data_IF_784560000576
#
_entry.id   IF_784560000576
#
_cell.length_a   1.000
_cell.length_b   1.000
_cell.length_c   1.000
_cell.angle_alpha   90.00
_cell.angle_beta   90.00
_cell.angle_gamma   90.00
#
_symmetry.space_group_name_H-M   'P 1'
#
loop_
_entity.id
_entity.type
_entity.pdbx_description
1 polymer ?
#
# COMPACT_ATOMS: atom_id res chain seq x y z
N UNK A 1 -2.73 -17.00 9.16
CA UNK A 1 -2.89 -15.76 8.20
C UNK A 1 -4.34 -15.13 8.31
N UNK A 2 -5.68 -15.21 9.40
CA UNK A 2 -6.54 -15.16 9.19
C UNK A 2 -6.72 -13.87 10.16
N UNK A 3 -6.20 -13.37 10.83
CA UNK A 3 -5.77 -12.63 12.12
C UNK A 3 -5.30 -11.20 11.92
N UNK A 4 -4.70 -10.71 10.38
CA UNK A 4 -3.82 -9.65 10.26
C UNK A 4 -5.10 -8.33 10.29
N UNK A 5 -6.26 -9.16 9.55
CA UNK A 5 -6.55 -7.42 9.15
C UNK A 5 -8.10 -7.32 10.27
N UNK A 6 -8.27 -9.14 10.94
CA UNK A 6 -9.92 -9.13 11.10
C UNK A 6 -10.12 -8.22 12.89
N UNK A 7 -9.43 -7.42 13.57
CA UNK A 7 -10.39 -6.41 14.11
C UNK A 7 -10.78 -5.53 14.06
N UNK A 8 -11.88 -5.55 13.90
CA UNK A 8 -13.28 -4.38 13.74
C UNK A 8 -13.10 -3.24 15.07
N UNK A 9 -11.95 -2.45 14.51
CA UNK A 9 -12.39 -1.04 14.84
C UNK A 9 -12.03 -0.44 13.28
N UNK A 10 -12.45 1.11 13.51
CA UNK A 10 -12.64 1.81 12.41
C UNK A 10 -11.71 2.54 12.29
N UNK A 11 -10.40 2.01 12.17
CA UNK A 11 -8.64 2.18 11.96
C UNK A 11 -8.34 1.63 10.81
N UNK A 12 -7.38 2.76 10.56
CA UNK A 12 -6.80 1.95 9.31
C UNK A 12 -5.36 1.20 10.38
N UNK A 13 -5.43 0.01 9.59
CA UNK A 13 -4.40 -0.72 10.05
C UNK A 13 -3.10 -0.84 8.94
N UNK A 14 -2.04 -0.87 9.86
CA UNK A 14 -1.09 -0.71 8.77
C UNK A 14 0.58 -1.44 9.50
N UNK A 15 0.44 -2.71 8.06
CA UNK A 15 1.48 -3.86 8.52
C UNK A 15 2.32 -3.69 7.63
N UNK A 16 3.61 -3.58 8.24
CA UNK A 16 4.84 -3.79 7.83
C UNK A 16 6.03 -5.09 7.90
N UNK A 17 5.97 -5.44 7.34
CA UNK A 17 7.00 -6.49 6.91
C UNK A 17 8.62 -6.33 6.24
N UNK A 18 9.15 -6.68 7.88
CA UNK A 18 10.59 -6.12 7.50
C UNK A 18 11.58 -6.86 7.48
N UNK A 19 12.27 -6.51 6.77
CA UNK A 19 14.04 -7.72 6.51
C UNK A 19 14.89 -7.20 5.45
N UNK A 20 16.21 -7.64 5.60
CA UNK A 20 16.92 -7.72 4.54
C UNK A 20 16.56 -8.00 3.24
N UNK A 21 16.94 -7.04 2.18
CA UNK A 21 17.02 -7.56 0.44
C UNK A 21 17.22 -8.88 0.14
N UNK A 22 16.60 -9.46 -0.94
CA UNK A 22 16.72 -10.60 -1.23
C UNK A 22 15.60 -11.82 -0.68
N UNK A 23 15.37 -11.63 0.57
CA UNK A 23 14.23 -12.30 1.43
C UNK A 23 13.45 -12.58 0.68
N UNK A 24 12.07 -13.35 0.45
CA UNK A 24 10.84 -13.94 0.33
C UNK A 24 10.04 -13.48 -0.05
N UNK A 25 10.03 -11.74 0.93
CA UNK A 25 9.35 -11.02 1.21
C UNK A 25 8.01 -10.23 0.74
N UNK A 26 8.19 -10.22 -0.52
CA UNK A 26 7.29 -9.64 -1.79
C UNK A 26 6.81 -10.99 -1.83
N UNK A 27 6.99 -12.44 -2.20
CA UNK A 27 6.48 -13.31 -2.41
C UNK A 27 5.32 -13.70 -1.16
N UNK A 28 5.79 -13.53 0.43
CA UNK A 28 4.65 -13.77 1.26
C UNK A 28 3.44 -12.80 1.05
N UNK A 29 4.07 -11.82 0.71
CA UNK A 29 3.17 -10.17 0.60
C UNK A 29 1.80 -10.70 -1.02
N UNK A 30 2.83 -11.34 -1.68
CA UNK A 30 1.92 -11.75 -3.30
C UNK A 30 0.65 -12.65 -2.49
N UNK A 31 1.51 -13.76 -1.59
CA UNK A 31 0.38 -15.13 -1.19
C UNK A 31 -0.80 -14.13 -0.51
N UNK A 32 -0.48 -13.42 0.66
CA UNK A 32 -1.46 -12.71 1.09
C UNK A 32 -2.67 -12.17 -0.11
N UNK A 33 -2.26 -11.24 -0.60
CA UNK A 33 -2.75 -10.11 -1.40
C UNK A 33 -3.71 -11.12 -2.36
N UNK A 34 -3.45 -12.07 -2.78
CA UNK A 34 -4.06 -12.89 -3.93
C UNK A 34 -5.37 -14.28 -3.20
N UNK A 35 -5.11 -14.04 -1.57
CA UNK A 35 -5.52 -15.42 -1.32
C UNK A 35 -7.26 -14.59 -0.93
N UNK A 36 -8.20 -15.86 -2.00
CA UNK A 36 -9.77 -15.76 -2.22
C UNK A 36 -9.94 -14.92 -1.24
N UNK A 37 -10.03 -14.74 -0.35
CA UNK A 37 -10.71 -14.59 1.42
C UNK A 37 -10.27 -13.23 1.31
N UNK A 38 -8.96 -12.53 0.85
CA UNK A 38 -9.00 -11.52 1.21
C UNK A 38 -8.97 -10.66 -0.30
N UNK A 39 -9.14 -11.29 -1.24
CA UNK A 39 -9.75 -10.61 -2.42
C UNK A 39 -11.47 -10.73 -2.23
N UNK A 40 -11.89 -11.70 -1.74
CA UNK A 40 -13.85 -11.26 -1.20
C UNK A 40 -13.65 -10.40 -0.35
N UNK A 41 -12.95 -9.58 1.17
CA UNK A 41 -12.79 -9.11 1.57
C UNK A 41 -12.42 -7.49 1.17
N UNK A 42 -11.98 -7.51 0.83
CA UNK A 42 -11.34 -6.29 0.28
C UNK A 42 -11.24 -5.85 -1.46
N UNK A 43 -12.54 -5.90 -1.96
CA UNK A 43 -12.52 -5.55 -3.28
C UNK A 43 -12.09 -4.66 -3.96
N UNK A 44 -11.27 -3.09 -3.41
CA UNK A 44 -10.48 -2.46 -3.63
C UNK A 44 -9.19 -2.62 -3.45
N UNK A 45 -8.41 -2.87 -4.40
CA UNK A 45 -7.33 -3.50 -4.18
C UNK A 45 -5.64 -2.97 -4.85
N UNK A 46 -5.09 -2.03 -4.52
CA UNK A 46 -3.90 -1.32 -5.05
C UNK A 46 -2.71 -2.25 -4.51
N UNK A 47 -1.35 -2.39 -5.46
CA UNK A 47 -0.61 -2.78 -5.43
C UNK A 47 0.43 -2.05 -6.07
N UNK A 48 1.06 -1.40 -5.64
CA UNK A 48 2.50 -0.06 -6.21
C UNK A 48 3.86 -0.59 -5.59
N UNK A 49 4.87 -0.33 -6.44
CA UNK A 49 6.21 -0.38 -6.53
C UNK A 49 6.64 0.89 -6.43
N UNK A 50 7.38 1.81 -5.20
CA UNK A 50 7.93 2.61 -4.89
C UNK A 50 10.00 2.35 -5.39
N UNK A 51 10.21 3.80 -5.77
CA UNK A 51 11.63 4.06 -5.87
C UNK A 51 12.15 4.06 -4.56
N UNK A 52 13.61 3.97 -4.86
CA UNK A 52 14.51 3.85 -3.29
C UNK A 52 13.98 5.92 -2.42
N UNK A 53 13.68 6.93 -3.37
CA UNK A 53 13.35 8.11 -3.38
C UNK A 53 12.35 8.17 -4.30
N UNK A 54 10.91 8.11 -3.20
CA UNK A 54 9.59 7.94 -4.11
C UNK A 54 9.16 9.47 -3.83
N UNK A 55 7.95 10.37 -3.81
CA UNK A 55 7.23 11.37 -3.65
C UNK A 55 5.78 11.18 -3.14
N UNK A 56 4.74 11.90 -2.55
CA UNK A 56 3.79 11.49 -2.39
C UNK A 56 2.86 11.53 -3.28
N UNK A 57 3.33 12.19 -4.29
CA UNK A 57 2.40 12.29 -5.41
C UNK A 57 2.76 11.04 -6.63
N UNK A 58 3.91 10.51 -6.87
CA UNK A 58 4.08 8.83 -6.82
C UNK A 58 3.33 7.77 -6.60
N UNK A 59 3.27 7.97 -4.90
CA UNK A 59 2.78 6.77 -4.22
C UNK A 59 0.90 7.37 -4.72
N UNK A 60 0.39 8.52 -4.52
CA UNK A 60 -1.10 8.80 -5.07
C UNK A 60 -1.91 8.38 -6.65
N UNK A 61 -0.19 8.76 -7.30
CA UNK A 61 -0.73 8.09 -8.79
C UNK A 61 -0.93 6.70 -8.90
N UNK A 62 0.08 6.12 -8.20
CA UNK A 62 0.31 4.44 -8.57
C UNK A 62 -0.78 4.17 -7.96
N UNK A 63 -1.57 4.51 -6.60
CA UNK A 63 -2.87 4.24 -6.17
C UNK A 63 -3.70 4.05 -7.18
N UNK A 64 -3.88 4.63 -7.61
CA UNK A 64 -4.69 5.26 -8.57
C UNK A 64 -4.60 4.75 -9.89
N UNK A 65 -3.48 4.44 -10.48
CA UNK A 65 -3.61 3.77 -11.41
C UNK A 65 -3.47 2.23 -11.43
N UNK A 66 -3.03 1.58 -10.01
CA UNK A 66 -3.48 0.30 -9.93
C UNK A 66 -4.89 -0.04 -9.80
N UNK A 67 -5.47 0.95 -9.42
CA UNK A 67 -6.94 1.00 -9.26
C UNK A 67 -8.20 1.31 -10.26
N UNK A 68 -7.20 1.41 -11.56
CA UNK A 68 -8.19 1.75 -13.10
C UNK A 68 -8.60 2.90 -12.37
N UNK A 69 -8.12 4.17 -11.74
CA UNK A 69 -9.04 5.48 -11.49
C UNK A 69 -8.04 6.38 -12.28
N UNK A 70 -6.95 6.42 -12.84
CA UNK A 70 -6.50 7.63 -13.11
C UNK A 70 -6.73 8.08 -14.22
N UNK A 71 -6.48 9.57 -14.44
CA UNK A 71 -6.56 10.12 -15.46
C UNK A 71 -5.74 11.24 -16.34
N UNK A 72 -5.57 11.92 -17.05
CA UNK A 72 -4.85 12.68 -17.36
C UNK A 72 -4.37 13.98 -16.95
N UNK A 73 -5.77 14.66 -16.28
CA UNK A 73 -6.22 15.52 -15.45
C UNK A 73 -5.41 15.06 -14.05
N UNK A 74 -5.48 14.32 -13.85
CA UNK A 74 -4.28 13.50 -12.46
C UNK A 74 -2.63 14.15 -12.08
N UNK A 75 -2.11 13.48 -13.54
CA UNK A 75 -0.63 14.20 -13.29
C UNK A 75 -0.24 15.52 -13.28
N UNK A 76 -1.44 16.58 -13.30
CA UNK A 76 -1.33 17.86 -13.24
C UNK A 76 -1.67 18.54 -12.06
N UNK A 77 -2.59 17.79 -11.41
CA UNK A 77 -3.19 17.72 -9.88
C UNK A 77 -1.59 17.97 -9.16
N UNK A 78 -1.73 18.71 -7.61
CA UNK A 78 -0.66 18.36 -6.48
C UNK A 78 -0.95 17.79 -5.85
N UNK A 79 0.02 17.37 -4.82
CA UNK A 79 -0.32 15.92 -3.58
C UNK A 79 -1.59 16.54 -2.88
N UNK A 80 -2.35 17.71 -2.30
CA UNK A 80 -3.71 17.59 -1.79
C UNK A 80 -4.85 17.78 -2.79
N UNK A 81 -5.25 17.49 -4.07
CA UNK A 81 -6.10 17.14 -4.75
C UNK A 81 -5.90 16.10 -5.00
N UNK A 82 -5.06 15.40 -5.07
CA UNK A 82 -4.59 14.12 -5.58
C UNK A 82 -5.41 13.21 -4.45
N UNK A 83 -4.45 13.61 -3.01
CA UNK A 83 -5.09 12.87 -2.17
C UNK A 83 -7.02 12.87 -1.60
N UNK A 84 -7.26 14.70 -1.90
CA UNK A 84 -8.66 13.85 -1.64
C UNK A 84 -9.35 13.14 -2.94
N UNK A 85 -8.88 13.13 -4.25
CA UNK A 85 -9.24 12.31 -5.04
C UNK A 85 -9.33 10.97 -4.60
N UNK A 86 -8.12 10.34 -4.11
CA UNK A 86 -7.71 8.72 -3.87
C UNK A 86 -8.80 8.50 -2.49
N UNK A 87 -8.87 9.41 -1.84
CA UNK A 87 -9.72 9.72 -0.75
C UNK A 87 -11.39 9.68 -0.88
N UNK A 88 -11.98 10.37 -1.99
CA UNK A 88 -13.18 10.03 -2.44
C UNK A 88 -13.76 8.78 -2.98
N UNK A 89 -12.33 8.29 -3.39
CA UNK A 89 -12.40 6.72 -3.85
C UNK A 89 -12.66 5.67 -2.91
N UNK A 90 -11.65 6.05 -2.17
CA UNK A 90 -11.30 4.66 -0.72
C UNK A 90 -12.90 5.26 -0.16
N UNK A 91 -13.20 6.49 0.05
CA UNK A 91 -13.85 6.49 1.31
C UNK A 91 -14.95 5.62 1.70
N UNK A 92 -15.72 5.20 2.23
CA UNK A 92 -17.02 4.41 2.50
C UNK A 92 -16.13 3.03 1.82
N UNK A 93 -15.39 2.14 1.65
CA UNK A 93 -15.08 0.98 0.87
C UNK A 93 -13.90 0.61 1.80
N UNK A 94 -14.15 -0.75 2.03
CA UNK A 94 -12.63 -1.70 2.39
C UNK A 94 -11.98 -1.81 1.50
N UNK A 95 -10.54 -0.98 1.22
CA UNK A 95 -9.53 -1.49 0.69
C UNK A 95 -7.97 -2.13 1.45
N UNK A 96 -7.45 -2.57 0.59
CA UNK A 96 -6.19 -2.79 0.29
C UNK A 96 -5.00 -2.43 -0.37
N UNK A 97 -3.97 -1.78 0.32
CA UNK A 97 -3.01 -1.10 -0.31
C UNK A 97 -1.63 -1.98 -0.02
N UNK A 98 -1.16 -2.60 -0.98
CA UNK A 98 0.51 -2.97 -1.06
C UNK A 98 1.26 -1.83 -1.53
N UNK A 99 2.00 -1.48 -0.34
CA UNK A 99 3.14 -0.71 -1.02
C UNK A 99 4.69 -1.44 -0.90
N UNK A 100 5.15 -1.75 -2.24
CA UNK A 100 6.44 -3.30 -2.08
C UNK A 100 7.58 -2.31 -2.22
N UNK A 101 8.61 -2.76 -1.85
CA UNK A 101 10.04 -2.42 -1.85
C UNK A 101 10.07 -0.92 -1.60
N UNK A 102 9.59 -0.53 -0.29
CA UNK A 102 10.07 0.36 0.58
C UNK A 102 11.35 0.83 1.61
N UNK A 103 12.19 1.69 0.94
CA UNK A 103 13.43 1.31 1.79
C UNK A 103 13.85 2.20 2.93
N UNK A 104 14.00 1.94 3.64
CA UNK A 104 14.47 3.18 4.88
C UNK A 104 16.04 2.84 5.34
N UNK A 105 16.64 3.86 5.44
CA UNK A 105 18.33 3.97 5.70
C UNK A 105 18.50 3.25 7.63
N UNK A 106 18.87 2.27 7.59
CA UNK A 106 19.09 2.39 9.32
C UNK A 106 20.30 3.73 9.63
N UNK A 107 19.59 3.96 11.17
CA UNK A 107 20.22 5.35 11.18
C UNK A 107 22.01 4.88 11.75
N UNK A 108 22.19 3.56 11.59
CA UNK A 108 23.23 2.99 12.73
C UNK A 108 24.32 2.50 11.43
N UNK A 109 24.32 2.09 9.83
CA UNK A 109 24.66 1.35 9.21
C UNK A 109 24.83 1.35 8.04
N UNK A 110 25.34 2.42 7.53
CA UNK A 110 24.98 3.22 5.91
C UNK A 110 25.67 2.11 4.77
N UNK A 111 25.74 0.90 4.87
CA UNK A 111 26.23 -0.57 4.20
C UNK A 111 24.79 -1.52 4.17
N UNK A 112 24.00 -1.12 5.42
CA UNK A 112 22.62 -2.21 5.53
C UNK A 112 21.31 -1.16 4.75
N UNK A 113 20.74 -1.81 3.70
CA UNK A 113 19.28 -1.39 3.59
C UNK A 113 18.09 -2.29 3.74
N UNK A 114 17.06 -1.76 4.61
CA UNK A 114 16.48 -2.65 4.78
C UNK A 114 14.61 -2.35 3.88
N UNK A 115 14.65 -3.73 3.12
CA UNK A 115 13.50 -3.22 2.55
C UNK A 115 12.14 -3.55 3.26
N UNK A 116 10.79 -2.94 2.97
CA UNK A 116 9.76 -3.01 3.74
C UNK A 116 8.63 -3.59 2.95
N UNK A 117 7.69 -3.87 3.09
CA UNK A 117 6.25 -4.11 2.55
C UNK A 117 5.55 -3.82 3.53
N UNK A 118 4.65 -2.85 3.10
CA UNK A 118 3.67 -2.08 4.00
C UNK A 118 2.26 -2.40 3.24
N UNK A 119 1.34 -3.27 4.23
CA UNK A 119 0.04 -3.64 3.73
C UNK A 119 -0.65 -2.49 4.23
N UNK A 120 -1.58 -1.84 4.24
CA UNK A 120 -2.53 -0.69 4.64
C UNK A 120 -4.07 -1.38 4.44
N UNK A 121 -4.90 -1.65 5.26
CA UNK A 121 -6.05 -2.25 5.15
C UNK A 121 -6.57 -1.12 5.73
N UNK A 122 -8.00 -0.55 5.67
CA UNK A 122 -9.25 -0.03 6.34
C UNK A 122 -10.48 -0.51 6.22
N UNK A 123 -11.25 -1.05 7.63
CA UNK A 123 -12.37 -1.77 7.54
C UNK A 123 -13.14 -0.59 8.13
N UNK A 124 -14.08 -0.03 7.06
CA UNK A 124 -15.65 0.56 7.58
C UNK A 124 -16.79 -1.00 7.31
N UNK A 125 -17.19 -1.14 8.39
CA UNK A 125 -18.08 -1.97 9.31
C UNK A 125 -19.50 -1.23 8.58
#
# INVERSE_FOLDING_TARGET
MRSLFTNGSEELQIISIVGMGGLVKTTLAKKVYTDPSIEYHFYNRAWIYVSQQYSRKEVFLGILDSLSLITDEMYKMNDEKLAIELSSHLRSKRYLVVIDDVWTMEAWDTSKWLSQIQLVGAEYC
#
